data_IF_808695222065
#
_entry.id   IF_808695222065
#
_cell.length_a   1.000
_cell.length_b   1.000
_cell.length_c   1.000
_cell.angle_alpha   90.00
_cell.angle_beta   90.00
_cell.angle_gamma   90.00
#
_symmetry.space_group_name_H-M   'P 1'
#
loop_
_entity.id
_entity.type
_entity.pdbx_description
1 polymer ?
#
# COMPACT_ATOMS: atom_id res chain seq x y z
N UNK A 1 -7.59 -44.99 29.52
CA UNK A 1 -8.48 -43.58 29.57
C UNK A 1 -8.41 -42.87 28.21
N UNK A 2 -9.05 -42.58 27.19
CA UNK A 2 -8.71 -41.64 26.21
C UNK A 2 -9.66 -40.38 26.18
N UNK A 3 -8.47 -39.43 26.57
CA UNK A 3 -9.54 -37.52 26.33
C UNK A 3 -9.04 -37.15 24.89
N UNK A 4 -9.96 -36.98 23.85
CA UNK A 4 -9.75 -36.18 23.03
C UNK A 4 -10.65 -34.74 23.08
N UNK A 5 -9.38 -33.52 23.20
CA UNK A 5 -9.53 -32.18 22.56
C UNK A 5 -10.15 -31.68 21.19
N UNK A 6 -11.28 -30.99 21.78
CA UNK A 6 -11.45 -29.93 20.04
C UNK A 6 -11.05 -29.02 20.58
N UNK A 7 -10.23 -28.63 19.49
CA UNK A 7 -9.21 -26.95 19.17
C UNK A 7 -10.26 -26.23 17.77
N UNK A 8 -10.90 -26.76 17.29
CA UNK A 8 -11.48 -26.28 16.14
C UNK A 8 -11.47 -24.66 16.25
N UNK A 9 -12.27 -24.01 17.18
CA UNK A 9 -12.72 -22.65 17.25
C UNK A 9 -11.26 -22.30 17.61
N UNK A 10 -10.30 -22.73 17.65
CA UNK A 10 -8.60 -21.68 17.42
C UNK A 10 -8.33 -21.34 16.18
N UNK A 11 -8.66 -22.42 15.11
CA UNK A 11 -8.66 -21.81 13.46
C UNK A 11 -9.65 -21.32 12.90
N UNK A 12 -11.26 -21.63 13.46
CA UNK A 12 -11.57 -20.05 13.35
C UNK A 12 -11.53 -19.28 13.39
N UNK A 13 -11.29 -19.04 14.92
CA UNK A 13 -10.82 -17.40 14.85
C UNK A 13 -9.11 -17.21 14.61
N UNK A 14 -8.31 -17.55 13.96
CA UNK A 14 -7.13 -17.13 13.44
C UNK A 14 -7.75 -16.57 12.14
N UNK A 15 -8.48 -17.64 11.11
CA UNK A 15 -9.24 -16.94 10.10
C UNK A 15 -9.30 -15.78 10.22
N UNK A 16 -10.28 -15.50 11.28
CA UNK A 16 -11.01 -14.34 11.41
C UNK A 16 -10.33 -12.97 11.47
N UNK A 17 -8.84 -13.63 12.03
CA UNK A 17 -8.22 -12.25 12.99
C UNK A 17 -7.54 -11.76 11.06
N UNK A 18 -6.89 -13.17 10.30
CA UNK A 18 -6.62 -12.70 9.41
C UNK A 18 -7.64 -11.97 8.44
N UNK A 19 -8.94 -12.44 7.99
CA UNK A 19 -9.65 -11.67 6.93
C UNK A 19 -9.21 -10.21 7.37
N UNK A 20 -9.84 -10.09 8.64
CA UNK A 20 -9.75 -8.68 9.30
C UNK A 20 -8.55 -7.97 9.62
N UNK A 21 -7.20 -8.79 9.54
CA UNK A 21 -6.29 -7.88 9.09
C UNK A 21 -5.55 -7.66 7.57
N UNK A 22 -6.40 -8.30 6.66
CA UNK A 22 -6.14 -8.05 5.23
C UNK A 22 -7.25 -7.23 4.88
N UNK A 23 -8.30 -6.68 5.41
CA UNK A 23 -9.25 -5.70 4.82
C UNK A 23 -8.70 -3.91 5.46
N UNK A 24 -8.21 -4.39 6.98
CA UNK A 24 -7.37 -2.62 7.82
C UNK A 24 -6.25 -2.74 7.03
N UNK A 25 -5.24 -3.60 6.10
CA UNK A 25 -4.31 -2.95 4.97
C UNK A 25 -5.11 -2.72 3.95
N UNK A 26 -6.20 -3.24 3.40
CA UNK A 26 -6.52 -3.00 2.10
C UNK A 26 -7.53 -1.45 1.84
N UNK A 27 -7.31 -0.96 3.40
CA UNK A 27 -8.30 0.43 4.04
C UNK A 27 -7.39 1.18 4.10
N UNK A 28 -6.31 1.06 4.29
CA UNK A 28 -4.92 1.48 4.88
C UNK A 28 -4.23 2.15 3.71
N UNK A 29 -4.44 1.13 2.75
CA UNK A 29 -3.68 1.29 1.21
C UNK A 29 -4.37 1.64 0.42
N UNK A 30 -5.86 2.18 0.10
CA UNK A 30 -6.10 2.94 -0.57
C UNK A 30 -6.89 4.16 0.18
N UNK A 31 -6.56 4.26 1.30
CA UNK A 31 -6.11 5.79 1.65
C UNK A 31 -4.91 6.30 1.53
N UNK A 32 -4.14 5.62 1.95
CA UNK A 32 -2.80 6.13 1.35
C UNK A 32 -2.55 6.74 -0.30
N UNK A 33 -3.34 6.34 -1.14
CA UNK A 33 -2.59 6.00 -2.38
C UNK A 33 -4.07 7.40 -2.49
N UNK A 34 -5.13 7.19 -1.98
CA UNK A 34 -6.04 8.91 -2.59
C UNK A 34 -5.33 9.99 -1.67
N UNK A 35 -4.66 9.69 -0.76
CA UNK A 35 -4.01 11.17 0.26
C UNK A 35 -2.85 11.25 -0.95
N UNK A 36 -2.32 10.78 -1.72
CA UNK A 36 -1.21 10.89 -2.68
C UNK A 36 -1.71 11.84 -3.77
N UNK A 37 -2.62 11.38 -3.99
CA UNK A 37 -3.98 11.92 -5.09
C UNK A 37 -4.01 13.23 -5.27
N UNK A 38 -4.82 13.45 -4.06
CA UNK A 38 -5.39 14.63 -3.63
C UNK A 38 -4.19 15.42 -2.83
N UNK A 39 -3.59 15.15 -2.06
CA UNK A 39 -3.23 16.28 -1.36
C UNK A 39 -1.44 15.67 -0.75
N UNK A 40 -1.02 16.86 -0.61
CA UNK A 40 0.59 17.05 -0.12
C UNK A 40 0.33 17.39 1.54
N UNK A 41 0.58 16.34 1.71
CA UNK A 41 1.01 16.12 3.61
C UNK A 41 1.93 16.18 4.22
N UNK A 42 2.72 16.04 3.12
CA UNK A 42 4.81 15.65 3.68
C UNK A 42 5.12 17.36 3.95
N UNK A 43 6.33 17.10 3.88
CA UNK A 43 7.24 18.26 4.30
C UNK A 43 7.76 18.55 3.10
N UNK A 44 7.95 17.72 1.94
CA UNK A 44 8.29 18.03 0.26
C UNK A 44 7.49 18.86 -0.84
N UNK A 45 7.98 19.54 -1.51
CA UNK A 45 7.43 20.37 -2.39
C UNK A 45 6.14 19.67 -3.52
N UNK A 46 4.99 20.32 -3.66
CA UNK A 46 3.80 19.53 -4.18
C UNK A 46 4.23 20.08 -5.41
N UNK A 47 4.47 18.59 -6.48
CA UNK A 47 4.75 18.64 -7.85
C UNK A 47 3.36 18.99 -8.69
N UNK A 48 3.99 20.23 -9.61
CA UNK A 48 2.98 20.65 -10.29
C UNK A 48 2.44 19.69 -11.56
N UNK A 49 0.92 18.43 -11.25
CA UNK A 49 1.19 17.89 -12.11
C UNK A 49 0.01 18.21 -13.73
N UNK A 50 0.90 18.81 -13.99
CA UNK A 50 1.09 19.20 -15.95
C UNK A 50 0.45 18.45 -16.40
N UNK A 51 0.78 17.28 -16.94
CA UNK A 51 0.55 15.89 -17.11
C UNK A 51 -0.45 15.21 -17.11
N UNK A 52 -0.72 15.14 -15.91
CA UNK A 52 -1.62 14.45 -15.04
C UNK A 52 -0.97 12.79 -14.61
N UNK A 53 -0.23 13.00 -15.43
CA UNK A 53 0.07 11.56 -15.07
C UNK A 53 1.27 11.21 -13.77
N UNK A 54 1.74 11.66 -13.00
CA UNK A 54 2.34 11.36 -11.76
C UNK A 54 1.56 10.96 -10.37
N UNK A 55 0.22 11.73 -10.78
CA UNK A 55 -0.28 11.90 -9.50
C UNK A 55 -1.88 11.17 -9.89
N UNK A 56 -1.79 10.59 -11.15
CA UNK A 56 -2.78 9.87 -11.57
C UNK A 56 -2.82 8.36 -11.34
N UNK A 57 -1.44 7.82 -11.25
CA UNK A 57 -0.94 6.33 -11.12
C UNK A 57 -0.07 6.31 -9.78
N UNK A 58 -0.15 6.55 -8.76
CA UNK A 58 0.15 5.91 -7.08
C UNK A 58 -1.07 4.56 -6.79
N UNK A 59 -0.58 3.47 -6.84
CA UNK A 59 -1.07 2.61 -6.41
C UNK A 59 -0.75 1.35 -5.60
N UNK A 60 -1.72 0.54 -5.08
CA UNK A 60 -0.64 -0.29 -3.58
C UNK A 60 -0.85 -1.73 -4.36
N UNK A 61 -0.86 -2.71 -3.37
CA UNK A 61 -0.56 -3.74 -3.12
C UNK A 61 -0.61 -4.68 -1.86
N UNK A 62 -1.75 -5.49 -1.81
CA UNK A 62 -1.58 -6.35 -0.54
C UNK A 62 -1.22 -7.37 -0.66
N UNK A 63 -0.42 -7.53 0.33
CA UNK A 63 0.80 -9.06 0.47
C UNK A 63 0.93 -9.56 1.37
N UNK A 64 0.12 -11.01 1.23
CA UNK A 64 0.27 -12.18 2.03
C UNK A 64 0.62 -13.35 1.96
N UNK A 65 1.88 -13.65 2.97
CA UNK A 65 2.52 -15.38 2.30
C UNK A 65 2.92 -14.80 1.26
N UNK A 66 3.64 -13.91 0.62
CA UNK A 66 4.26 -13.44 -0.70
C UNK A 66 3.62 -13.40 -2.35
N UNK A 67 2.45 -13.55 -1.79
CA UNK A 67 1.58 -13.12 -2.91
C UNK A 67 0.69 -11.98 -2.97
N UNK A 68 0.09 -12.00 -4.06
CA UNK A 68 -0.49 -9.88 -4.04
C UNK A 68 -1.83 -10.67 -3.84
N UNK A 69 -3.03 -10.46 -2.52
CA UNK A 69 -3.79 -10.52 -2.32
C UNK A 69 -4.89 -9.87 -2.70
N UNK A 70 -4.46 -8.46 -3.17
CA UNK A 70 -5.50 -7.34 -3.43
C UNK A 70 -4.56 -6.17 -4.48
N UNK A 71 -5.06 -5.66 -5.43
CA UNK A 71 -4.25 -4.52 -6.58
C UNK A 71 -4.71 -3.61 -6.49
N UNK A 72 -4.68 -2.43 -5.82
CA UNK A 72 -6.04 -1.42 -6.32
C UNK A 72 -4.78 -0.05 -6.65
N UNK A 73 -5.00 -0.25 -7.97
CA UNK A 73 -4.55 1.04 -8.78
C UNK A 73 -5.72 2.21 -9.69
N UNK A 74 -6.45 3.18 -9.01
CA UNK A 74 -7.22 4.00 -9.73
C UNK A 74 -7.04 4.64 -10.66
N UNK A 75 -6.50 4.23 -11.80
CA UNK A 75 -6.50 5.08 -13.21
C UNK A 75 -8.02 5.71 -13.26
N UNK A 76 -7.52 7.00 -14.11
CA UNK A 76 -8.57 7.30 -15.32
C UNK A 76 -8.50 6.26 -16.18
N UNK A 77 -9.32 6.20 -16.84
CA UNK A 77 -9.47 5.97 -18.69
C UNK A 77 -8.47 6.24 -19.51
N UNK A 78 -7.94 7.42 -19.38
CA UNK A 78 -7.10 8.33 -20.04
C UNK A 78 -5.64 7.75 -19.91
N UNK A 79 -5.12 7.93 -18.57
CA UNK A 79 -4.01 7.72 -18.42
C UNK A 79 -3.55 5.93 -17.78
N UNK A 80 -3.95 4.90 -18.88
CA UNK A 80 -3.71 3.65 -19.14
C UNK A 80 -2.24 3.32 -19.12
N UNK A 81 -1.15 4.13 -19.63
CA UNK A 81 0.23 3.80 -19.51
C UNK A 81 0.91 3.81 -18.37
N UNK A 82 0.15 4.80 -17.54
CA UNK A 82 0.44 5.02 -16.51
C UNK A 82 0.04 3.88 -15.07
N UNK A 83 -1.07 3.90 -15.06
CA UNK A 83 -1.50 2.53 -14.56
C UNK A 83 -0.76 1.22 -14.74
N UNK A 84 -0.10 1.00 -15.76
CA UNK A 84 0.04 -0.40 -16.38
C UNK A 84 1.43 -0.71 -15.73
N UNK A 85 2.48 0.71 -16.14
CA UNK A 85 3.67 0.68 -15.39
C UNK A 85 3.66 0.37 -14.07
N UNK A 86 2.60 1.12 -13.01
CA UNK A 86 2.45 1.28 -12.27
C UNK A 86 1.96 -0.93 -11.06
N UNK A 87 0.96 -1.28 -11.97
CA UNK A 87 0.81 -2.86 -12.20
C UNK A 87 1.77 -3.24 -12.32
N UNK A 88 2.74 -3.51 -13.51
CA UNK A 88 4.13 -3.80 -13.58
C UNK A 88 5.38 -3.62 -12.38
N UNK A 89 5.27 -2.90 -11.98
CA UNK A 89 6.24 -2.66 -10.63
C UNK A 89 5.55 -3.14 -9.54
N UNK A 90 4.38 -2.77 -9.30
CA UNK A 90 3.44 -4.26 -8.00
C UNK A 90 3.39 -5.22 -8.14
N UNK A 91 3.22 -5.94 -9.61
CA UNK A 91 3.36 -7.18 -9.73
C UNK A 91 4.91 -7.65 -9.72
N UNK A 92 5.98 -7.26 -10.42
CA UNK A 92 7.46 -8.25 -10.79
C UNK A 92 8.10 -7.56 -9.60
N UNK A 93 7.82 -6.49 -8.85
CA UNK A 93 8.51 -5.89 -7.98
C UNK A 93 9.15 -6.92 -6.49
N UNK A 94 10.27 -6.87 -6.05
CA UNK A 94 10.57 -7.22 -4.71
C UNK A 94 8.70 -6.71 -4.00
N UNK A 95 9.15 -8.10 -2.85
CA UNK A 95 7.49 -8.49 -2.57
C UNK A 95 7.78 -8.58 -0.63
N UNK A 96 7.20 -7.99 -0.06
CA UNK A 96 6.99 -8.85 1.48
C UNK A 96 6.61 -9.70 1.39
N UNK A 97 7.27 -10.87 2.78
CA UNK A 97 6.23 -11.93 3.02
C UNK A 97 4.72 -11.12 3.46
N UNK A 98 4.46 -10.60 3.88
CA UNK A 98 3.43 -9.75 4.95
C UNK A 98 3.47 -8.61 4.20
N UNK A 99 2.89 -7.65 3.86
CA UNK A 99 2.36 -6.08 4.21
C UNK A 99 1.72 -5.66 2.97
N UNK A 100 2.03 -4.18 3.14
CA UNK A 100 1.34 -3.09 2.07
C UNK A 100 2.76 -2.68 1.05
N UNK A 101 2.32 -2.70 -0.11
CA UNK A 101 3.54 -2.28 -0.65
C UNK A 101 2.46 -0.99 -1.87
N UNK A 102 3.42 0.00 -2.12
CA UNK A 102 3.14 1.29 -2.56
C UNK A 102 3.86 2.06 -3.80
N UNK A 103 3.50 2.09 -5.02
CA UNK A 103 4.43 2.10 -5.98
C UNK A 103 3.96 3.24 -6.99
N UNK A 104 4.84 3.89 -7.87
CA UNK A 104 4.06 5.00 -8.79
C UNK A 104 5.14 4.64 -9.79
N UNK A 105 4.78 3.76 -10.86
CA UNK A 105 5.63 3.52 -12.42
C UNK A 105 5.94 4.19 -13.39
N UNK A 106 5.79 5.66 -12.89
CA UNK A 106 6.28 6.79 -13.49
C UNK A 106 7.63 6.56 -14.19
N UNK A 107 8.73 6.28 -14.57
CA UNK A 107 10.29 6.78 -14.96
C UNK A 107 10.99 7.32 -14.38
N UNK A 108 10.29 8.59 -14.29
CA UNK A 108 11.10 10.23 -13.85
C UNK A 108 10.55 10.01 -12.54
N UNK A 109 9.45 9.18 -11.58
CA UNK A 109 9.21 9.44 -10.01
C UNK A 109 10.64 9.83 -9.34
N UNK A 110 11.35 8.83 -9.91
CA UNK A 110 12.83 8.83 -8.70
C UNK A 110 13.56 10.40 -8.93
N UNK A 111 13.75 10.52 -10.11
CA UNK A 111 14.36 12.18 -10.52
C UNK A 111 12.89 13.15 -10.38
N UNK A 112 12.25 13.05 -10.10
CA UNK A 112 11.01 14.17 -9.59
C UNK A 112 11.06 14.30 -7.37
N UNK A 113 11.43 12.76 -7.05
CA UNK A 113 11.32 12.69 -5.62
C UNK A 113 12.90 13.75 -5.42
N UNK A 114 13.75 13.09 -6.31
CA UNK A 114 15.62 13.80 -6.06
C UNK A 114 15.53 15.27 -5.71
N UNK A 115 14.45 15.88 -6.69
CA UNK A 115 14.13 17.44 -6.84
C UNK A 115 13.71 17.89 -5.34
N UNK A 116 13.07 17.25 -4.26
CA UNK A 116 12.79 17.38 -3.23
C UNK A 116 11.24 17.66 -3.79
N UNK A 117 10.51 16.76 -4.47
CA UNK A 117 9.15 16.99 -4.88
C UNK A 117 8.64 15.26 -3.96
N UNK A 118 7.08 16.01 -3.50
CA UNK A 118 6.21 14.79 -2.77
C UNK A 118 5.74 13.60 -3.88
N UNK A 119 6.35 12.63 -4.19
CA UNK A 119 6.05 11.54 -5.13
C UNK A 119 5.17 10.32 -4.68
N UNK A 120 5.57 9.46 -3.76
CA UNK A 120 5.10 8.80 -2.93
C UNK A 120 4.95 9.37 -1.33
N UNK A 121 5.57 10.36 -0.38
CA UNK A 121 5.70 10.94 0.49
C UNK A 121 4.72 10.71 1.57
N UNK A 122 3.41 11.41 0.69
CA UNK A 122 2.07 11.22 1.20
C UNK A 122 1.61 10.25 1.54
N UNK A 123 1.84 9.56 0.40
CA UNK A 123 1.10 7.84 0.59
C UNK A 123 1.68 7.32 1.71
N UNK A 124 3.01 7.60 2.21
CA UNK A 124 3.89 6.58 3.00
C UNK A 124 4.00 7.16 4.13
N UNK A 125 3.58 8.81 4.73
CA UNK A 125 2.84 8.96 6.08
C UNK A 125 1.42 8.53 6.21
N UNK A 126 0.65 8.60 5.30
CA UNK A 126 -0.69 8.17 5.62
C UNK A 126 -1.19 6.28 6.04
N UNK A 127 -0.17 5.78 5.11
CA UNK A 127 0.15 4.61 5.34
C UNK A 127 0.16 4.38 6.82
N UNK A 128 1.51 4.34 6.90
CA UNK A 128 2.12 4.38 8.56
C UNK A 128 0.76 4.84 9.27
N UNK A 129 0.08 6.01 9.12
CA UNK A 129 -0.78 6.42 10.52
C UNK A 129 -1.82 5.42 10.48
N UNK A 130 -2.52 5.19 9.13
CA UNK A 130 -3.77 4.48 9.34
C UNK A 130 -3.43 2.90 9.94
N UNK A 131 -2.17 1.89 9.03
CA UNK A 131 -2.03 1.13 10.12
C UNK A 131 -1.64 1.31 11.45
N UNK A 132 -0.85 2.33 12.08
CA UNK A 132 -0.87 2.11 13.23
C UNK A 132 -1.83 2.21 14.06
N UNK A 133 -2.90 3.07 13.80
CA UNK A 133 -4.28 3.35 14.18
C UNK A 133 -4.99 1.77 14.11
N UNK A 134 -5.14 1.08 12.57
CA UNK A 134 -5.59 0.27 13.03
C UNK A 134 -5.30 -1.30 13.91
N UNK A 135 -3.98 -1.15 14.06
CA UNK A 135 -3.59 -2.36 15.15
C UNK A 135 -2.73 -1.92 16.39
N UNK A 136 -3.20 -0.59 16.80
CA UNK A 136 -2.79 -0.50 17.96
C UNK A 136 -1.54 -0.02 18.01
N UNK A 137 -1.09 0.77 17.83
CA UNK A 137 -0.31 2.04 17.72
C UNK A 137 1.67 1.54 17.76
N UNK A 138 1.79 0.71 19.00
CA UNK A 138 3.20 0.29 19.29
C UNK A 138 3.37 -1.50 19.23
N UNK A 139 2.35 -2.26 18.67
CA UNK A 139 2.81 -3.36 18.25
C UNK A 139 3.19 -3.41 16.44
N UNK A 140 2.85 -2.69 15.67
CA UNK A 140 3.25 -2.85 14.37
C UNK A 140 4.48 -2.44 14.13
N UNK A 141 5.53 -3.37 13.36
CA UNK A 141 6.55 -3.03 13.03
C UNK A 141 6.47 -2.25 11.53
N UNK A 142 6.26 -1.27 11.25
CA UNK A 142 6.91 -0.76 10.29
C UNK A 142 7.82 -0.93 9.49
N UNK A 143 8.35 -1.61 9.00
CA UNK A 143 9.32 -1.69 8.11
C UNK A 143 9.45 -1.40 6.89
N UNK A 144 10.18 -0.10 6.33
CA UNK A 144 10.53 -0.12 5.02
C UNK A 144 11.35 -0.51 4.29
N UNK A 145 10.99 -1.34 3.73
CA UNK A 145 11.90 -1.63 2.11
C UNK A 145 12.69 -0.74 1.18
N UNK A 146 14.10 -0.40 1.50
CA UNK A 146 15.13 0.36 0.54
C UNK A 146 15.16 -0.12 -1.27
#
# INVERSE_FOLDING_TARGET
>A
MKVTVDLSGLDEFVEEVDENTTELMKEAAQRAVYMQKERNVSNKKTYQNHTWNLRNAPGAAIVRDGKIVDLYIPADGEHSLAKNRTEAMLIFGSKPKDGVVVADGMEYASFVSSKGFDVLDSASLTLDKELKQSFGNDNVKITWQE
#
